data_IF_861301762135
#
_entry.id   IF_861301762135
#
_cell.length_a   1.000
_cell.length_b   1.000
_cell.length_c   1.000
_cell.angle_alpha   90.00
_cell.angle_beta   90.00
_cell.angle_gamma   90.00
#
_symmetry.space_group_name_H-M   'P 1'
#
loop_
_entity.id
_entity.type
_entity.pdbx_description
1 polymer ?
#
# COMPACT_ATOMS: atom_id res chain seq x y z
N UNK A 1 79.28 -12.51 8.92
CA UNK A 1 80.39 -13.47 8.51
C UNK A 1 80.12 -13.75 7.12
N UNK A 2 80.65 -13.22 5.77
CA UNK A 2 81.81 -14.24 5.33
C UNK A 2 81.98 -15.53 5.11
N UNK A 3 81.77 -16.60 3.92
CA UNK A 3 82.45 -15.89 2.60
C UNK A 3 81.13 -16.33 1.65
N UNK A 4 81.18 -16.03 0.36
CA UNK A 4 81.95 -15.58 -0.52
C UNK A 4 82.90 -15.98 -0.99
N UNK A 5 83.00 -17.38 -2.21
CA UNK A 5 83.94 -17.70 -2.93
C UNK A 5 83.20 -17.79 -4.83
N UNK A 6 84.49 -17.76 -5.53
CA UNK A 6 83.59 -16.73 -6.94
C UNK A 6 84.72 -17.70 -7.98
N UNK A 7 84.36 -17.55 -9.04
CA UNK A 7 85.01 -18.04 -10.57
C UNK A 7 84.31 -19.55 -11.14
N UNK A 8 83.96 -19.13 -12.41
CA UNK A 8 84.82 -19.25 -13.59
C UNK A 8 84.61 -19.17 -14.61
N UNK A 9 84.97 -18.00 -15.26
CA UNK A 9 84.73 -17.13 -16.61
C UNK A 9 84.92 -18.68 -18.05
N UNK A 10 84.70 -18.28 -19.07
CA UNK A 10 84.32 -17.30 -19.91
C UNK A 10 82.64 -17.76 -20.45
N UNK A 11 82.32 -17.16 -21.84
CA UNK A 11 82.97 -16.81 -23.06
C UNK A 11 81.92 -16.14 -24.04
N UNK A 12 82.21 -15.67 -25.57
CA UNK A 12 81.58 -14.95 -26.26
C UNK A 12 80.43 -15.61 -27.26
N UNK A 13 79.46 -15.07 -27.81
CA UNK A 13 78.48 -15.79 -28.28
C UNK A 13 77.93 -14.36 -29.25
N UNK A 14 78.34 -13.73 -30.55
CA UNK A 14 77.63 -12.71 -30.68
C UNK A 14 76.18 -12.85 -31.15
N UNK A 15 75.12 -12.54 -31.41
CA UNK A 15 74.15 -12.77 -32.28
C UNK A 15 72.77 -11.73 -31.97
N UNK A 16 72.89 -10.85 -33.58
CA UNK A 16 71.78 -9.93 -34.09
C UNK A 16 71.23 -10.57 -33.63
N UNK A 17 69.53 -10.57 -33.75
CA UNK A 17 68.36 -10.98 -34.22
C UNK A 17 67.56 -9.71 -34.26
N UNK A 18 67.15 -8.94 -35.51
CA UNK A 18 66.24 -8.57 -35.57
C UNK A 18 64.51 -8.83 -35.00
N UNK A 19 63.99 -8.51 -33.98
CA UNK A 19 62.94 -9.25 -33.66
C UNK A 19 61.72 -7.88 -33.10
N UNK A 20 60.67 -7.75 -33.71
CA UNK A 20 59.69 -6.59 -33.84
C UNK A 20 58.74 -7.09 -32.32
N UNK A 21 58.65 -5.69 -32.08
CA UNK A 21 57.27 -5.95 -30.65
C UNK A 21 56.62 -4.81 -30.85
N UNK A 22 55.44 -5.16 -31.60
CA UNK A 22 54.05 -3.91 -31.77
C UNK A 22 53.23 -4.71 -30.72
N UNK A 23 52.40 -3.67 -30.30
CA UNK A 23 50.78 -3.87 -29.64
C UNK A 23 51.22 -3.90 -27.66
N UNK A 24 51.24 -3.05 -27.45
CA UNK A 24 51.09 -2.71 -26.03
C UNK A 24 49.78 -2.18 -25.59
N UNK A 25 48.84 -1.87 -26.54
CA UNK A 25 46.97 -1.59 -26.15
C UNK A 25 46.81 -2.19 -24.84
N UNK A 26 46.59 -1.51 -23.91
CA UNK A 26 45.45 -1.71 -23.03
C UNK A 26 44.47 -2.40 -22.51
N UNK A 27 44.81 -3.54 -21.88
CA UNK A 27 43.82 -4.62 -21.52
C UNK A 27 43.44 -3.71 -20.36
N UNK A 28 42.05 -3.10 -20.51
CA UNK A 28 41.52 -2.55 -19.47
C UNK A 28 40.60 -3.97 -18.72
N UNK A 29 40.30 -4.10 -17.61
CA UNK A 29 39.58 -5.07 -17.29
C UNK A 29 38.03 -4.76 -16.92
N UNK A 30 37.63 -4.93 -18.42
CA UNK A 30 35.82 -4.90 -18.30
C UNK A 30 34.95 -5.45 -17.18
N UNK A 31 34.63 -5.03 -16.47
CA UNK A 31 33.95 -5.55 -15.23
C UNK A 31 33.26 -6.66 -15.91
N UNK A 32 32.87 -7.74 -15.85
CA UNK A 32 31.51 -8.88 -16.18
C UNK A 32 30.43 -8.22 -15.13
N UNK A 33 29.40 -8.15 -16.14
CA UNK A 33 27.97 -7.62 -15.75
C UNK A 33 27.48 -9.29 -15.89
N UNK A 34 27.24 -9.66 -14.42
CA UNK A 34 27.08 -10.65 -13.66
C UNK A 34 25.43 -10.64 -14.72
N UNK A 35 25.67 -11.85 -14.97
CA UNK A 35 24.63 -13.19 -15.40
C UNK A 35 23.16 -13.39 -14.48
N UNK A 36 23.34 -12.64 -13.44
CA UNK A 36 22.55 -13.13 -12.52
C UNK A 36 20.99 -13.61 -12.28
N UNK A 37 21.50 -14.73 -13.39
CA UNK A 37 20.17 -15.57 -13.68
C UNK A 37 20.08 -16.96 -12.61
N UNK A 38 20.65 -16.91 -11.67
CA UNK A 38 20.75 -17.78 -10.17
C UNK A 38 19.55 -17.73 -9.28
N UNK A 39 18.96 -18.10 -9.31
CA UNK A 39 17.60 -18.88 -8.36
C UNK A 39 18.43 -18.25 -6.88
N UNK A 40 17.55 -17.29 -6.39
CA UNK A 40 18.20 -17.03 -4.67
C UNK A 40 16.68 -17.66 -3.83
N UNK A 41 17.02 -18.40 -2.65
CA UNK A 41 15.88 -18.84 -2.05
C UNK A 41 15.14 -17.58 -1.17
N UNK A 42 14.06 -17.70 -1.39
CA UNK A 42 12.88 -16.28 -0.51
C UNK A 42 12.05 -16.57 0.02
N UNK A 43 11.57 -16.81 0.97
CA UNK A 43 10.43 -16.11 1.82
C UNK A 43 9.76 -15.04 2.14
N UNK A 44 11.00 -14.56 2.09
CA UNK A 44 10.54 -12.76 1.94
C UNK A 44 11.29 -11.81 1.22
N UNK A 45 10.86 -10.85 0.19
CA UNK A 45 12.01 -9.95 -0.15
C UNK A 45 11.19 -8.45 -0.04
N UNK A 46 12.61 -7.47 0.44
CA UNK A 46 12.95 -6.32 0.43
C UNK A 46 13.29 -5.78 -0.70
N UNK A 47 12.67 -4.54 -1.30
CA UNK A 47 12.75 -4.12 -2.84
C UNK A 47 12.92 -2.63 -2.43
N UNK A 48 14.32 -2.10 -2.22
CA UNK A 48 14.23 -0.72 -2.03
C UNK A 48 15.02 0.17 -3.45
N UNK A 49 13.69 0.70 -4.42
CA UNK A 49 14.34 0.96 -5.61
C UNK A 49 13.86 2.42 -6.22
N UNK A 50 14.80 2.99 -5.37
CA UNK A 50 14.05 4.33 -5.62
C UNK A 50 14.65 5.05 -7.14
N UNK A 51 13.35 5.86 -7.77
CA UNK A 51 13.73 5.97 -9.37
C UNK A 51 13.76 5.35 -10.41
N UNK A 52 13.45 4.22 -10.26
CA UNK A 52 13.71 3.09 -10.72
C UNK A 52 12.43 2.54 -11.69
N UNK A 53 12.62 2.34 -13.44
CA UNK A 53 11.33 1.21 -13.52
C UNK A 53 11.94 0.08 -13.79
N UNK A 54 10.38 -0.73 -12.69
CA UNK A 54 10.78 -1.97 -12.19
C UNK A 54 9.45 -3.32 -12.71
N UNK A 55 10.25 -4.24 -12.90
CA UNK A 55 8.85 -5.04 -13.56
C UNK A 55 8.95 -6.42 -12.57
N UNK A 56 8.05 -6.62 -11.37
CA UNK A 56 8.06 -8.06 -10.76
C UNK A 56 7.32 -8.91 -11.83
N UNK A 57 7.14 -10.52 -12.14
CA UNK A 57 7.08 -11.57 -12.57
C UNK A 57 6.58 -12.36 -10.88
N UNK A 58 5.15 -12.55 -10.44
CA UNK A 58 4.75 -13.84 -9.61
C UNK A 58 4.43 -14.40 -10.48
N UNK A 59 5.54 -15.96 -10.19
CA UNK A 59 5.46 -17.32 -10.92
C UNK A 59 5.26 -18.37 -9.75
N UNK A 60 3.97 -18.62 -9.83
CA UNK A 60 3.67 -20.15 -9.23
C UNK A 60 4.62 -21.63 -9.59
N UNK A 61 5.12 -21.27 -11.00
CA UNK A 61 6.12 -22.16 -10.95
C UNK A 61 7.66 -21.92 -10.35
N UNK A 62 8.23 -21.42 -9.74
CA UNK A 62 9.20 -21.19 -9.45
C UNK A 62 8.82 -21.24 -7.75
N UNK A 63 9.30 -22.29 -7.07
CA UNK A 63 9.40 -22.96 -5.66
C UNK A 63 10.27 -21.94 -4.75
N UNK A 64 9.47 -20.75 -3.91
CA UNK A 64 10.38 -20.25 -2.76
C UNK A 64 11.46 -19.56 -3.46
N UNK A 65 11.58 -19.30 -4.82
CA UNK A 65 12.63 -18.31 -5.52
C UNK A 65 12.51 -17.22 -6.46
N UNK A 66 13.69 -16.03 -6.12
CA UNK A 66 13.43 -14.95 -6.54
C UNK A 66 14.97 -15.19 -7.68
N UNK A 67 14.38 -14.44 -8.86
CA UNK A 67 15.37 -14.54 -10.10
C UNK A 67 15.51 -12.88 -10.53
N UNK A 68 16.72 -13.20 -10.77
CA UNK A 68 17.11 -11.15 -11.35
C UNK A 68 17.05 -11.56 -13.12
N UNK A 69 15.77 -11.15 -13.77
CA UNK A 69 15.86 -11.72 -15.04
C UNK A 69 16.81 -10.24 -15.76
N UNK A 70 16.57 -9.02 -15.54
CA UNK A 70 17.49 -7.69 -15.87
C UNK A 70 17.88 -7.11 -15.24
N UNK A 71 18.89 -6.06 -14.99
CA UNK A 71 19.59 -5.41 -14.22
C UNK A 71 19.71 -3.88 -15.51
N UNK A 72 19.25 -3.69 -16.32
CA UNK A 72 19.62 -2.75 -17.67
C UNK A 72 20.49 -1.55 -16.70
N UNK A 73 21.33 -0.83 -16.51
CA UNK A 73 22.15 0.42 -16.26
C UNK A 73 21.90 0.48 -14.71
N UNK A 74 21.97 -0.89 -13.77
CA UNK A 74 21.81 -0.80 -12.89
C UNK A 74 22.92 -1.62 -11.67
N UNK A 75 23.19 -1.31 -10.55
CA UNK A 75 23.75 -2.35 -9.51
C UNK A 75 23.19 -3.04 -8.75
N UNK A 76 22.78 -4.03 -8.23
CA UNK A 76 21.80 -4.04 -7.30
C UNK A 76 22.52 -4.40 -6.46
N UNK A 77 22.69 -4.13 -4.93
CA UNK A 77 23.13 -4.62 -3.87
C UNK A 77 21.92 -5.59 -3.76
N UNK A 78 22.82 -6.41 -3.73
CA UNK A 78 21.85 -8.51 -2.63
C UNK A 78 22.63 -8.92 -1.82
N UNK A 79 21.44 -8.73 -0.59
CA UNK A 79 21.84 -9.69 1.06
C UNK A 79 20.77 -10.79 0.92
N UNK A 80 21.37 -11.31 1.79
CA UNK A 80 20.63 -12.61 1.94
C UNK A 80 21.14 -13.25 3.06
N UNK A 81 19.63 -12.87 3.61
CA UNK A 81 19.75 -13.18 5.30
C UNK A 81 18.92 -14.46 5.63
N UNK A 82 19.11 -15.50 6.47
CA UNK A 82 17.93 -16.46 7.18
C UNK A 82 18.20 -16.02 8.66
N UNK A 83 16.97 -16.35 8.91
CA UNK A 83 16.28 -16.71 10.56
C UNK A 83 15.77 -17.70 10.42
N UNK A 84 16.24 -18.79 11.94
CA UNK A 84 15.56 -20.33 11.77
C UNK A 84 15.61 -20.87 10.91
N UNK A 85 14.22 -20.96 9.85
CA UNK A 85 14.09 -21.89 8.86
C UNK A 85 13.78 -20.80 7.63
N UNK A 86 13.74 -19.50 7.75
CA UNK A 86 13.41 -18.47 6.80
C UNK A 86 13.93 -17.91 6.16
N UNK A 87 14.26 -16.94 4.94
CA UNK A 87 15.11 -16.79 4.02
C UNK A 87 14.87 -15.74 3.14
N UNK A 88 15.04 -14.61 3.78
CA UNK A 88 15.19 -13.09 3.69
C UNK A 88 15.83 -12.18 2.38
N UNK A 89 15.26 -12.11 1.60
CA UNK A 89 16.49 -11.31 0.76
C UNK A 89 16.14 -9.63 0.38
N UNK A 90 17.33 -9.14 0.48
CA UNK A 90 16.97 -7.96 0.39
C UNK A 90 18.03 -7.25 -0.81
N UNK A 91 16.89 -6.53 -1.99
CA UNK A 91 18.29 -6.27 -2.94
C UNK A 91 17.29 -3.98 -2.75
N UNK A 92 18.55 -3.67 -3.35
CA UNK A 92 18.49 -2.03 -2.64
C UNK A 92 19.17 -1.82 -4.05
N UNK A 93 18.93 -0.35 -4.39
CA UNK A 93 19.41 0.42 -6.35
C UNK A 93 20.17 1.50 -5.28
N UNK A 94 20.92 1.68 -4.68
CA UNK A 94 21.42 3.01 -4.29
C UNK A 94 21.94 4.33 -5.31
N UNK A 95 21.64 3.71 -6.51
CA UNK A 95 22.09 4.72 -7.67
C UNK A 95 20.92 4.01 -9.06
N UNK A 96 20.61 5.27 -9.55
CA UNK A 96 19.51 4.94 -10.87
C UNK A 96 19.80 5.72 -11.66
N UNK A 97 20.35 5.69 -12.70
CA UNK A 97 20.63 6.79 -13.80
C UNK A 97 18.97 6.32 -15.07
N UNK A 98 18.54 7.43 -15.48
CA UNK A 98 17.33 8.19 -15.92
C UNK A 98 18.04 6.96 -16.65
N UNK A 99 16.40 5.82 -16.75
CA UNK A 99 16.33 4.89 -17.65
C UNK A 99 16.85 3.41 -17.50
N UNK A 100 17.10 3.23 -15.87
CA UNK A 100 17.54 2.17 -15.59
C UNK A 100 16.60 1.05 -14.95
N UNK A 101 16.67 -0.05 -15.74
CA UNK A 101 15.08 -1.47 -15.55
C UNK A 101 15.67 -2.41 -14.93
N UNK A 102 14.81 -2.91 -14.23
CA UNK A 102 15.09 -4.14 -12.93
C UNK A 102 13.86 -4.87 -13.69
N UNK A 103 14.32 -6.14 -13.75
CA UNK A 103 13.47 -7.45 -14.83
C UNK A 103 13.73 -8.41 -12.86
N UNK A 104 12.19 -8.67 -12.11
CA UNK A 104 12.67 -9.78 -11.22
C UNK A 104 11.50 -10.87 -11.63
N UNK A 105 11.70 -12.05 -11.23
CA UNK A 105 10.66 -12.94 -11.28
C UNK A 105 10.62 -13.81 -9.63
N UNK A 106 9.46 -14.14 -9.11
CA UNK A 106 9.83 -14.37 -7.87
C UNK A 106 8.35 -15.28 -7.50
N UNK A 107 8.87 -16.12 -6.48
CA UNK A 107 7.27 -17.19 -6.24
C UNK A 107 5.87 -16.57 -5.75
N UNK A 108 4.62 -16.83 -6.27
CA UNK A 108 3.50 -16.50 -6.06
C UNK A 108 3.25 -15.93 -4.49
N UNK A 109 4.14 -17.32 -3.70
CA UNK A 109 4.18 -17.59 -2.05
C UNK A 109 5.28 -16.77 -1.12
N UNK A 110 6.23 -15.99 -1.90
CA UNK A 110 7.33 -15.43 -1.71
C UNK A 110 6.23 -13.53 -1.51
N UNK A 111 6.28 -13.27 0.44
CA UNK A 111 5.82 -12.12 0.68
C UNK A 111 7.18 -10.53 -0.12
N UNK A 112 5.97 -9.54 -0.50
CA UNK A 112 7.25 -8.65 -1.08
C UNK A 112 6.92 -7.46 -0.19
N UNK A 113 7.91 -6.51 0.01
CA UNK A 113 7.80 -5.76 0.84
C UNK A 113 8.74 -4.37 -0.08
N UNK A 114 7.77 -3.01 -0.27
CA UNK A 114 8.25 -2.28 -1.25
C UNK A 114 8.77 -1.15 -0.35
N UNK A 115 10.02 -0.88 -0.11
CA UNK A 115 10.84 0.34 1.16
C UNK A 115 11.03 1.53 0.21
N UNK A 116 11.09 2.34 0.73
CA UNK A 116 11.75 3.64 0.66
C UNK A 116 11.84 4.23 -0.92
N UNK A 117 11.08 4.37 -1.92
CA UNK A 117 11.32 3.99 -3.65
C UNK A 117 10.85 5.13 -4.15
N UNK A 118 10.88 6.30 -3.61
CA UNK A 118 10.28 7.37 -4.01
C UNK A 118 10.64 7.65 -5.61
N UNK A 119 9.58 8.34 -6.90
CA UNK A 119 9.56 8.46 -8.14
C UNK A 119 10.05 7.05 -8.88
N UNK A 120 9.75 6.12 -8.22
CA UNK A 120 9.89 5.17 -9.12
C UNK A 120 8.74 4.27 -10.13
N UNK A 121 8.77 3.30 -10.94
CA UNK A 121 7.71 3.10 -11.41
C UNK A 121 7.59 1.56 -11.52
N UNK A 122 6.55 1.05 -11.09
CA UNK A 122 6.48 -0.53 -10.45
C UNK A 122 5.39 -1.12 -10.89
N UNK A 123 5.63 -2.53 -11.74
CA UNK A 123 4.85 -3.42 -12.24
C UNK A 123 4.95 -4.42 -11.77
N UNK A 124 3.59 -5.00 -11.07
CA UNK A 124 4.04 -6.58 -10.65
C UNK A 124 2.72 -7.39 -11.42
N UNK A 125 3.02 -8.17 -12.06
CA UNK A 125 2.16 -9.18 -12.81
C UNK A 125 2.17 -10.43 -12.36
N UNK A 126 1.29 -11.15 -12.56
CA UNK A 126 1.02 -12.35 -11.66
C UNK A 126 0.06 -12.03 -10.51
N UNK A 127 0.34 -13.30 -9.73
CA UNK A 127 -0.37 -13.03 -8.31
C UNK A 127 0.93 -13.51 -7.48
N UNK A 128 0.46 -12.45 -6.00
CA UNK A 128 0.99 -12.33 -5.07
C UNK A 128 0.59 -13.15 -3.72
N UNK A 129 0.98 -13.52 -2.95
CA UNK A 129 0.17 -14.37 -1.79
C UNK A 129 -0.06 -12.58 -0.87
N UNK A 130 1.52 -11.79 -0.45
CA UNK A 130 1.46 -10.27 0.53
C UNK A 130 2.19 -9.66 -0.73
N UNK A 131 1.56 -8.06 -0.51
CA UNK A 131 2.41 -7.22 -0.35
C UNK A 131 2.36 -6.10 0.73
N UNK A 132 3.54 -5.68 0.77
CA UNK A 132 3.74 -4.65 1.71
C UNK A 132 3.98 -3.41 1.11
N UNK A 133 3.92 -1.83 1.30
CA UNK A 133 4.45 -1.01 0.27
C UNK A 133 4.33 0.37 1.36
N UNK A 134 5.42 1.48 1.05
CA UNK A 134 5.71 2.24 1.46
C UNK A 134 6.12 3.41 0.45
N UNK A 135 5.37 3.86 -0.07
CA UNK A 135 5.31 4.85 -1.55
C UNK A 135 5.35 6.29 -1.45
N UNK A 136 6.27 7.22 -1.70
CA UNK A 136 5.99 8.55 -2.00
C UNK A 136 6.57 9.15 -3.57
N UNK A 137 5.46 9.92 -3.61
CA UNK A 137 5.92 10.37 -5.47
C UNK A 137 6.00 9.39 -6.52
N UNK A 138 5.92 8.24 -6.20
CA UNK A 138 5.56 6.71 -6.87
C UNK A 138 4.57 6.48 -8.34
N UNK A 139 5.13 5.29 -8.84
CA UNK A 139 3.86 4.75 -9.50
C UNK A 139 3.81 3.00 -9.60
N UNK A 140 2.56 2.46 -8.89
CA UNK A 140 2.32 0.90 -8.74
C UNK A 140 1.02 0.19 -9.52
N UNK A 141 1.46 -0.68 -10.47
CA UNK A 141 0.11 -1.62 -11.37
C UNK A 141 0.55 -3.05 -10.57
N UNK A 142 -0.56 -3.36 -10.17
CA UNK A 142 -0.32 -4.75 -9.84
C UNK A 142 -1.41 -5.90 -10.14
N UNK A 143 -1.57 -6.97 -10.93
CA UNK A 143 -2.30 -7.65 -11.27
C UNK A 143 -2.95 -8.61 -10.52
N UNK A 144 -2.89 -9.16 -9.11
CA UNK A 144 -3.39 -9.97 -7.98
C UNK A 144 -2.56 -9.37 -6.64
N UNK A 145 -3.45 -9.43 -5.60
CA UNK A 145 -2.55 -9.61 -4.54
C UNK A 145 -3.73 -10.13 -3.48
N UNK A 146 -3.32 -10.81 -2.64
CA UNK A 146 -3.88 -11.60 -1.57
C UNK A 146 -3.83 -10.88 -0.34
N UNK A 147 -2.86 -10.21 0.12
CA UNK A 147 -2.82 -9.70 1.47
C UNK A 147 -2.43 -8.60 1.03
N UNK A 148 -3.12 -7.09 1.26
CA UNK A 148 -2.15 -5.83 1.37
C UNK A 148 -1.91 -4.82 2.25
N UNK A 149 -0.86 -4.11 2.56
CA UNK A 149 -0.62 -3.57 3.66
C UNK A 149 0.37 -1.76 2.80
N UNK A 150 -0.63 -1.07 2.92
CA UNK A 150 -0.08 0.09 2.02
C UNK A 150 0.03 1.25 2.51
N UNK A 151 1.33 2.02 2.73
CA UNK A 151 1.20 3.37 2.93
C UNK A 151 1.77 4.16 1.61
N UNK A 152 0.92 5.43 1.01
CA UNK A 152 0.99 6.29 -0.07
C UNK A 152 1.00 7.92 0.14
N UNK A 153 2.13 8.24 -0.56
CA UNK A 153 2.12 9.70 0.31
C UNK A 153 2.23 10.64 -1.45
N UNK A 154 2.97 12.24 -1.17
CA UNK A 154 2.73 13.00 -1.75
C UNK A 154 2.01 12.64 -3.23
N UNK A 155 2.31 12.31 -4.15
CA UNK A 155 1.44 11.88 -5.32
C UNK A 155 1.35 10.29 -6.18
N UNK A 156 1.56 9.47 -5.37
CA UNK A 156 1.93 8.61 -5.87
C UNK A 156 0.30 7.92 -6.43
N UNK A 157 0.67 7.09 -7.48
CA UNK A 157 -0.46 6.41 -8.45
C UNK A 157 -0.94 5.18 -8.12
N UNK A 158 -1.75 4.71 -7.66
CA UNK A 158 -1.41 2.82 -7.07
C UNK A 158 -2.96 2.20 -7.92
N UNK A 159 -2.45 1.27 -8.87
CA UNK A 159 -4.19 0.78 -9.50
C UNK A 159 -3.46 -0.87 -9.33
N UNK A 160 -4.48 -1.41 -8.48
CA UNK A 160 -4.70 -3.16 -8.44
C UNK A 160 -5.86 -3.80 -9.04
N UNK A 161 -5.58 -4.63 -10.02
CA UNK A 161 -6.73 -5.14 -11.15
C UNK A 161 -7.65 -5.48 -10.15
N UNK A 162 -6.97 -6.73 -9.20
CA UNK A 162 -7.82 -8.06 -8.45
C UNK A 162 -7.16 -7.52 -6.83
N UNK A 163 -7.64 -7.09 -5.70
CA UNK A 163 -7.57 -7.38 -3.84
C UNK A 163 -8.23 -8.11 -3.21
N UNK A 164 -7.66 -9.26 -2.92
CA UNK A 164 -8.58 -10.18 -2.06
C UNK A 164 -8.20 -10.20 -0.92
N UNK A 165 -9.39 -10.89 -0.34
CA UNK A 165 -9.09 -11.80 1.50
C UNK A 165 -8.80 -10.81 2.71
N UNK A 166 -7.62 -9.66 2.56
CA UNK A 166 -7.49 -8.29 3.33
C UNK A 166 -6.71 -7.68 2.75
N UNK A 167 -7.14 -6.28 3.02
CA UNK A 167 -6.33 -5.01 3.32
C UNK A 167 -6.31 -3.53 3.93
N UNK A 168 -5.31 -3.49 3.88
CA UNK A 168 -5.23 -1.93 4.78
C UNK A 168 -4.18 -0.90 3.68
N UNK A 169 -5.01 0.35 4.22
CA UNK A 169 -4.44 1.69 3.57
C UNK A 169 -4.13 2.31 4.48
N UNK A 170 -3.21 3.30 4.64
CA UNK A 170 -2.77 4.63 4.82
C UNK A 170 -2.44 5.75 3.73
N UNK A 171 -3.00 6.60 3.29
CA UNK A 171 -3.19 7.41 2.15
C UNK A 171 -2.94 9.00 2.74
N UNK A 172 -2.14 10.05 2.33
CA UNK A 172 -1.76 11.03 2.40
C UNK A 172 -1.32 12.24 0.97
N UNK A 173 -1.16 13.10 0.91
CA UNK A 173 -0.95 14.09 0.31
C UNK A 173 -2.14 14.61 -0.73
N UNK A 174 -1.79 14.13 -2.19
CA UNK A 174 -2.57 13.64 -3.46
C UNK A 174 -2.63 12.72 -3.71
N UNK A 175 -1.99 11.55 -3.33
CA UNK A 175 -2.38 9.99 -3.62
C UNK A 175 -3.47 9.55 -3.71
N UNK A 176 -3.25 8.82 -4.87
CA UNK A 176 -4.44 7.83 -5.51
C UNK A 176 -4.54 6.42 -5.24
N UNK A 177 -5.46 5.34 -5.01
CA UNK A 177 -5.27 3.91 -5.14
C UNK A 177 -6.86 3.69 -5.99
N UNK A 178 -6.72 2.97 -7.01
CA UNK A 178 -7.65 2.48 -8.07
C UNK A 178 -7.62 0.89 -7.77
N UNK A 179 -8.70 0.22 -7.15
CA UNK A 179 -9.28 -1.24 -7.04
C UNK A 179 -9.61 -1.90 -8.43
N UNK A 180 -9.74 -2.48 -9.16
CA UNK A 180 -10.99 -2.98 -10.19
C UNK A 180 -11.74 -3.54 -9.33
N UNK A 181 -11.90 -4.86 -9.05
CA UNK A 181 -12.27 -5.78 -7.93
C UNK A 181 -11.78 -6.02 -6.66
N UNK A 182 -12.47 -5.96 -5.59
CA UNK A 182 -12.26 -6.32 -4.11
C UNK A 182 -12.99 -7.33 -3.57
N UNK A 183 -12.16 -8.61 -3.13
CA UNK A 183 -13.47 -9.56 -2.53
C UNK A 183 -12.18 -9.97 -1.23
N UNK A 184 -12.89 -9.14 -0.27
CA UNK A 184 -12.34 -8.82 0.82
C UNK A 184 -12.78 -9.02 2.37
N UNK A 185 -12.31 -9.82 3.07
CA UNK A 185 -12.94 -10.53 4.60
C UNK A 185 -12.95 -9.01 5.70
N UNK A 186 -11.99 -8.26 5.08
CA UNK A 186 -11.51 -7.20 6.09
C UNK A 186 -10.87 -5.95 5.30
N UNK A 187 -11.45 -4.63 5.17
CA UNK A 187 -10.54 -3.45 4.51
C UNK A 187 -10.24 -2.40 5.53
N UNK A 188 -9.58 -1.54 5.87
CA UNK A 188 -8.83 -0.76 6.76
C UNK A 188 -8.68 0.51 6.19
N UNK A 189 -8.71 1.86 6.45
CA UNK A 189 -8.66 2.67 5.48
C UNK A 189 -8.57 4.50 6.02
N UNK A 190 -6.92 4.69 6.10
CA UNK A 190 -6.85 5.80 6.87
C UNK A 190 -6.39 7.22 5.94
N UNK A 191 -7.24 8.15 5.75
CA UNK A 191 -7.50 8.89 4.67
C UNK A 191 -7.18 10.54 5.02
N UNK A 192 -5.82 11.12 3.99
CA UNK A 192 -5.69 12.79 4.97
C UNK A 192 -5.50 13.17 3.24
N UNK A 193 -5.52 14.67 3.58
CA UNK A 193 -4.98 16.00 2.78
C UNK A 193 -6.28 15.97 1.41
N UNK A 194 -5.93 15.52 0.41
CA UNK A 194 -6.78 15.62 -0.89
C UNK A 194 -6.38 14.12 -1.10
N UNK A 195 -6.08 12.90 -0.64
CA UNK A 195 -5.63 11.57 -1.13
C UNK A 195 -7.07 11.09 -2.00
N UNK A 196 -7.30 9.86 -2.79
CA UNK A 196 -8.60 9.04 -3.12
C UNK A 196 -8.23 7.76 -3.28
N UNK A 197 -9.22 7.46 -3.25
CA UNK A 197 -9.45 6.09 -2.70
C UNK A 197 -10.66 5.54 -3.80
N UNK A 198 -10.43 4.61 -4.89
CA UNK A 198 -11.52 4.32 -5.53
C UNK A 198 -11.40 2.70 -5.71
N UNK A 199 -12.95 1.62 -5.60
CA UNK A 199 -13.10 0.42 -5.08
C UNK A 199 -14.09 0.05 -6.59
N UNK A 200 -13.99 -0.51 -7.74
CA UNK A 200 -15.06 -0.27 -9.11
C UNK A 200 -16.50 -1.61 -8.71
N UNK A 201 -15.57 -2.87 -8.53
CA UNK A 201 -16.62 -3.40 -8.12
C UNK A 201 -16.22 -4.33 -7.20
N UNK A 202 -17.54 -5.39 -6.43
CA UNK A 202 -16.79 -7.03 -5.80
C UNK A 202 -18.06 -6.97 -4.34
N UNK A 203 -16.99 -7.61 -3.05
CA UNK A 203 -17.88 -7.54 -1.81
C UNK A 203 -16.52 -7.54 -0.97
N UNK A 204 -17.05 -6.93 0.37
CA UNK A 204 -16.16 -6.51 1.81
C UNK A 204 -17.44 -6.45 2.50
N UNK A 205 -16.92 -7.68 3.89
CA UNK A 205 -17.39 -8.10 4.84
C UNK A 205 -17.53 -7.02 5.95
N UNK A 206 -16.16 -6.12 6.18
CA UNK A 206 -16.20 -5.25 7.06
C UNK A 206 -15.02 -4.20 6.40
N UNK A 207 -15.73 -3.00 6.41
CA UNK A 207 -15.22 -2.31 6.16
C UNK A 207 -14.72 -0.87 7.71
N UNK A 208 -13.58 0.09 7.65
CA UNK A 208 -13.10 0.31 8.49
C UNK A 208 -12.56 1.55 7.80
N UNK A 209 -13.40 2.62 7.63
CA UNK A 209 -12.42 4.06 6.91
C UNK A 209 -12.31 4.99 7.40
N UNK A 210 -11.40 5.85 7.71
CA UNK A 210 -11.23 7.09 8.56
C UNK A 210 -10.64 8.21 7.65
N UNK A 211 -11.66 9.32 7.13
CA UNK A 211 -11.06 10.40 6.62
C UNK A 211 -11.31 11.46 6.95
N UNK A 212 -10.43 12.42 6.08
CA UNK A 212 -10.02 13.86 6.99
C UNK A 212 -9.74 14.83 5.62
N UNK A 213 -9.77 16.15 5.98
CA UNK A 213 -9.33 17.37 4.95
C UNK A 213 -10.46 17.42 4.31
N UNK A 214 -9.88 17.05 2.82
CA UNK A 214 -10.40 17.04 1.34
C UNK A 214 -10.42 15.66 1.14
N UNK A 215 -9.92 14.44 1.56
CA UNK A 215 -9.83 12.71 1.01
C UNK A 215 -11.28 12.31 0.79
N UNK A 216 -11.24 11.76 -0.40
CA UNK A 216 -12.76 11.14 -1.12
C UNK A 216 -12.31 9.68 -1.22
N UNK A 217 -13.22 9.21 -1.03
CA UNK A 217 -13.10 7.60 -1.02
C UNK A 217 -15.14 7.19 -1.34
N UNK A 218 -14.26 6.30 -2.99
CA UNK A 218 -15.66 5.71 -3.63
C UNK A 218 -15.80 4.46 -3.77
N UNK A 219 -16.37 3.62 -2.53
CA UNK A 219 -16.64 2.03 -2.86
C UNK A 219 -17.85 1.51 -3.12
N UNK A 220 -17.68 0.95 -4.18
CA UNK A 220 -18.76 0.36 -5.57
C UNK A 220 -18.78 -0.77 -5.05
N UNK A 221 -17.92 -1.55 -4.37
CA UNK A 221 -18.43 -3.09 -3.91
C UNK A 221 -19.70 -2.56 -3.02
N UNK A 222 -19.98 -4.04 -2.83
CA UNK A 222 -20.89 -4.99 -1.71
C UNK A 222 -20.82 -4.58 -0.09
N UNK A 223 -20.81 -3.97 0.37
CA UNK A 223 -20.31 -3.47 1.98
C UNK A 223 -21.11 -4.12 2.92
N UNK A 224 -20.59 -5.29 3.53
CA UNK A 224 -21.51 -5.82 4.45
C UNK A 224 -21.84 -5.06 5.99
N UNK A 225 -20.54 -5.13 6.52
CA UNK A 225 -20.81 -3.95 7.80
C UNK A 225 -19.30 -2.71 7.58
N UNK A 226 -20.02 -1.43 8.32
CA UNK A 226 -19.27 -0.59 7.45
C UNK A 226 -19.05 0.39 9.20
N UNK A 227 -17.91 0.79 9.30
CA UNK A 227 -17.11 1.87 10.38
C UNK A 227 -17.09 3.04 9.42
N UNK A 228 -17.47 3.90 9.76
CA UNK A 228 -16.49 5.60 8.67
C UNK A 228 -16.62 6.74 9.77
N UNK A 229 -15.36 6.94 9.65
CA UNK A 229 -15.42 8.37 10.38
C UNK A 229 -15.06 9.78 9.00
N UNK A 230 -15.57 10.49 9.15
CA UNK A 230 -15.40 11.87 8.51
C UNK A 230 -14.80 13.36 8.82
N UNK A 231 -14.26 13.86 9.17
CA UNK A 231 -13.92 15.21 9.25
C UNK A 231 -13.78 16.38 7.95
N UNK A 232 -13.80 17.58 8.27
CA UNK A 232 -13.50 18.47 7.74
C UNK A 232 -14.35 18.84 6.01
N UNK A 233 -13.62 18.54 5.41
CA UNK A 233 -14.02 18.37 3.90
C UNK A 233 -14.14 17.21 3.11
N UNK A 234 -13.83 15.73 3.77
CA UNK A 234 -14.00 15.09 2.67
C UNK A 234 -15.10 14.07 3.15
N UNK A 235 -15.09 13.28 1.97
CA UNK A 235 -16.42 12.80 0.95
C UNK A 235 -16.22 11.68 1.42
N UNK A 236 -17.29 10.71 1.17
CA UNK A 236 -17.32 8.80 1.22
C UNK A 236 -18.84 8.58 0.67
N UNK A 237 -18.38 8.07 -0.58
CA UNK A 237 -19.65 7.17 -1.55
C UNK A 237 -19.30 5.65 -1.14
N UNK A 238 -20.43 5.08 -1.24
CA UNK A 238 -20.46 3.59 -1.03
C UNK A 238 -21.97 3.19 -1.70
N UNK A 239 -21.69 2.14 -2.73
CA UNK A 239 -22.78 1.99 -3.03
C UNK A 239 -24.00 1.19 -2.90
N UNK A 240 -23.41 -0.09 -1.64
CA UNK A 240 -24.09 -0.85 -1.07
C UNK A 240 -24.07 -1.14 -0.30
N UNK A 241 -24.53 -1.30 1.05
CA UNK A 241 -24.21 -1.62 2.47
C UNK A 241 -25.71 -2.68 2.91
N UNK A 242 -25.30 -3.77 3.18
CA UNK A 242 -26.11 -5.21 3.47
C UNK A 242 -26.46 -5.31 5.30
N UNK A 243 -25.27 -5.16 6.11
CA UNK A 243 -25.02 -5.34 7.82
C UNK A 243 -25.48 -3.93 8.16
N UNK A 244 -24.66 -3.88 9.21
CA UNK A 244 -24.75 -2.72 9.86
C UNK A 244 -24.02 -1.27 9.08
N UNK A 245 -24.13 -0.20 9.50
CA UNK A 245 -23.54 0.98 9.16
C UNK A 245 -23.16 1.78 10.33
N UNK A 246 -21.92 2.31 11.00
CA UNK A 246 -21.95 3.12 12.03
C UNK A 246 -20.93 4.73 11.33
N UNK A 247 -22.11 5.27 11.51
CA UNK A 247 -21.42 7.04 10.34
C UNK A 247 -20.73 7.64 11.75
N UNK A 248 -20.02 8.29 12.05
CA UNK A 248 -19.01 9.40 12.64
C UNK A 248 -18.65 10.09 11.96
N UNK A 249 -18.92 11.52 12.31
CA UNK A 249 -18.44 12.94 11.29
C UNK A 249 -19.42 13.46 11.15
N UNK A 250 -18.54 14.89 10.63
CA UNK A 250 -19.66 16.01 9.77
C UNK A 250 -20.06 16.54 8.69
N UNK A 251 -20.04 15.28 7.92
CA UNK A 251 -19.90 15.18 6.43
C UNK A 251 -20.07 14.35 5.35
N UNK A 252 -20.59 14.37 4.46
CA UNK A 252 -21.33 13.59 3.30
C UNK A 252 -20.90 11.94 2.98
N UNK A 253 -21.45 11.13 3.80
CA UNK A 253 -21.62 9.73 3.56
C UNK A 253 -22.49 9.54 2.56
N UNK A 254 -22.76 9.22 1.06
CA UNK A 254 -23.42 9.20 0.35
C UNK A 254 -23.84 7.58 -0.23
N UNK A 255 -24.73 6.82 0.22
CA UNK A 255 -24.56 5.84 -0.37
C UNK A 255 -25.91 6.15 -1.72
N UNK A 256 -25.26 5.37 -2.60
CA UNK A 256 -25.34 5.09 -4.11
C UNK A 256 -26.85 4.20 -4.45
N UNK A 257 -28.14 4.89 -4.02
CA UNK A 257 -28.77 4.52 -4.41
C UNK A 257 -29.26 3.04 -5.60
N UNK A 258 -29.43 2.23 -6.02
CA UNK A 258 -29.35 1.29 -7.18
C UNK A 258 -30.45 2.10 -8.07
N UNK A 259 -30.13 2.62 -9.57
CA UNK A 259 -31.36 3.09 -10.06
C UNK A 259 -32.14 2.62 -10.17
N UNK A 260 -33.38 3.42 -9.67
CA UNK A 260 -34.93 3.10 -9.31
C UNK A 260 -35.41 2.49 -11.23
N UNK A 261 -35.91 1.23 -10.72
CA UNK A 261 -35.92 0.72 -12.38
C UNK A 261 -37.67 1.64 -12.55
N UNK A 262 -36.96 2.70 -13.51
CA UNK A 262 -38.18 3.90 -13.92
C UNK A 262 -39.47 3.04 -13.71
N UNK A 263 -40.55 2.86 -13.53
CA UNK A 263 -42.13 2.53 -13.87
C UNK A 263 -42.15 2.61 -14.76
N UNK A 264 -42.44 1.60 -15.48
CA UNK A 264 -42.66 1.41 -17.01
C UNK A 264 -43.82 1.50 -17.33
N UNK A 265 -43.97 3.22 -18.02
CA UNK A 265 -44.99 3.95 -18.31
C UNK A 265 -45.98 3.40 -19.41
N UNK A 266 -47.10 3.43 -18.78
CA UNK A 266 -47.59 2.46 -18.98
C UNK A 266 -48.90 3.35 -20.31
N UNK A 267 -48.37 2.27 -21.60
CA UNK A 267 -48.67 3.31 -22.95
C UNK A 267 -50.14 3.14 -23.20
N UNK A 268 -51.10 4.37 -23.19
CA UNK A 268 -52.22 4.45 -23.02
C UNK A 268 -52.99 4.13 -24.26
N UNK A 269 -53.84 3.21 -24.74
CA UNK A 269 -54.80 3.17 -25.65
C UNK A 269 -54.84 1.90 -26.46
N UNK A 270 -55.33 1.28 -27.21
CA UNK A 270 -57.25 2.39 -27.57
C UNK A 270 -58.70 2.32 -26.67
N UNK A 271 -59.37 2.88 -27.35
CA UNK A 271 -60.58 2.73 -26.35
C UNK A 271 -61.43 1.49 -26.90
N UNK A 272 -62.90 1.18 -26.60
CA UNK A 272 -63.36 0.11 -27.05
C UNK A 272 -64.56 0.68 -27.70
N UNK A 273 -64.98 -0.45 -28.73
CA UNK A 273 -65.91 0.16 -29.63
C UNK A 273 -67.22 -0.01 -28.99
N UNK A 274 -68.30 0.55 -29.38
CA UNK A 274 -69.54 0.14 -28.93
C UNK A 274 -70.46 -0.86 -29.48
N UNK A 275 -71.31 -1.66 -28.76
CA UNK A 275 -72.21 -2.35 -28.88
C UNK A 275 -73.69 -1.88 -29.01
N UNK A 276 -74.54 -2.33 -29.79
CA UNK A 276 -75.70 -1.98 -30.38
C UNK A 276 -76.77 -2.50 -29.21
N UNK A 277 -78.34 -1.86 -28.90
CA UNK A 277 -78.91 -2.36 -27.62
C UNK A 277 -80.18 -2.93 -28.54
N UNK A 278 -80.86 -4.11 -27.51
CA UNK A 278 -81.92 -4.51 -27.84
C UNK A 278 -82.18 -5.72 -26.18
N UNK A 279 -83.61 -5.46 -25.79
CA UNK A 279 -84.21 -5.27 -25.33
C UNK A 279 -85.15 -6.02 -24.20
N UNK A 280 -86.15 -5.66 -23.51
CA UNK A 280 -86.15 -5.97 -22.08
C UNK A 280 -87.05 -7.94 -22.07
N UNK A 281 -86.65 -8.27 -20.44
CA UNK A 281 -87.80 -9.39 -20.35
C UNK A 281 -88.02 -9.75 -19.11
N UNK A 282 -89.18 -10.13 -18.42
CA UNK A 282 -89.39 -10.15 -17.12
C UNK A 282 -89.35 -11.04 -16.35
N UNK A 283 -88.77 -12.01 -14.96
CA UNK A 283 -89.07 -12.63 -14.49
C UNK A 283 -88.78 -12.84 -12.90
N UNK A 284 -89.62 -12.76 -12.18
CA UNK A 284 -89.31 -13.56 -10.60
C UNK A 284 -88.53 -14.50 -10.28
N UNK A 285 -88.09 -13.87 -8.77
CA UNK A 285 -87.30 -15.30 -8.08
C UNK A 285 -86.39 -14.89 -6.41
N UNK A 286 -86.98 -15.75 -5.29
CA UNK A 286 -86.46 -15.08 -4.00
C UNK A 286 -85.79 -15.85 -3.36
N UNK A 287 -84.50 -14.59 -2.85
CA UNK A 287 -84.35 -14.65 -1.09
C UNK A 287 -83.49 -14.61 -1.38
N UNK A 288 -83.21 -13.81 0.13
CA UNK A 288 -82.65 -13.24 1.14
C UNK A 288 -82.92 -13.27 2.85
N UNK A 289 -82.71 -13.59 3.75
CA UNK A 289 -81.18 -12.59 4.15
C UNK A 289 -79.96 -13.11 4.84
N UNK A 290 -78.65 -12.49 5.53
CA UNK A 290 -78.73 -11.48 6.19
C UNK A 290 -77.26 -11.04 5.81
N UNK A 291 -76.55 -9.65 6.57
CA UNK A 291 -75.48 -8.88 6.62
C UNK A 291 -75.75 -8.42 7.95
N UNK A 292 -74.77 -8.55 9.08
CA UNK A 292 -73.50 -7.30 8.72
C UNK A 292 -72.55 -7.50 9.22
N UNK A 293 -71.68 -6.53 8.54
CA UNK A 293 -70.17 -5.74 9.30
C UNK A 293 -69.59 -6.50 9.99
N UNK A 294 -68.26 -5.46 10.02
CA UNK A 294 -66.60 -5.57 10.70
C UNK A 294 -67.21 -4.59 12.27
N UNK A 295 -65.69 -5.08 13.38
CA UNK A 295 -65.19 -3.66 13.07
C UNK A 295 -62.92 -4.39 13.20
N UNK A 296 -62.52 -2.73 13.84
CA UNK A 296 -61.29 -3.13 13.74
C UNK A 296 -60.49 -2.88 15.11
N UNK A 297 -59.36 -3.49 15.80
CA UNK A 297 -59.22 -3.54 16.56
C UNK A 297 -57.62 -3.85 16.71
N UNK A 298 -56.32 -3.52 17.50
CA UNK A 298 -55.72 -2.55 18.03
C UNK A 298 -54.59 -2.44 18.35
N UNK A 299 -54.10 -1.60 18.96
CA UNK A 299 -52.02 -1.54 19.07
C UNK A 299 -52.37 -2.35 20.70
N UNK A 300 -51.21 -2.63 20.70
CA UNK A 300 -50.80 -3.35 22.17
C UNK A 300 -49.55 -3.08 23.12
N UNK A 301 -48.99 -2.24 23.78
CA UNK A 301 -47.92 -2.87 24.58
C UNK A 301 -47.31 -3.84 25.36
N UNK A 302 -46.71 -4.20 25.68
CA UNK A 302 -46.48 -4.70 26.91
C UNK A 302 -45.05 -4.31 27.88
N UNK A 303 -45.49 -3.43 28.89
CA UNK A 303 -44.11 -3.29 29.64
C UNK A 303 -44.29 -4.41 30.99
N UNK A 304 -42.74 -4.73 31.38
CA UNK A 304 -42.43 -6.16 31.88
C UNK A 304 -43.21 -5.73 33.89
N UNK A 305 -43.33 -6.59 34.39
CA UNK A 305 -43.75 -7.00 35.64
C UNK A 305 -42.61 -7.31 36.64
N UNK A 306 -42.46 -6.43 37.38
CA UNK A 306 -41.34 -6.93 38.71
C UNK A 306 -41.85 -7.89 39.81
N UNK A 307 -41.14 -8.62 40.01
CA UNK A 307 -41.35 -9.67 41.43
C UNK A 307 -40.13 -9.95 42.22
N UNK A 308 -40.04 -9.76 43.48
CA UNK A 308 -39.15 -9.86 44.03
C UNK A 308 -38.89 -11.03 45.17
N UNK A 309 -37.76 -11.87 45.58
CA UNK A 309 -38.00 -12.66 46.63
C UNK A 309 -38.35 -13.27 47.19
N UNK A 310 -38.54 -15.21 48.21
CA UNK A 310 -37.19 -15.48 48.16
C UNK A 310 -36.90 -16.19 48.24
N UNK A 311 -35.92 -17.56 48.48
CA UNK A 311 -35.90 -18.66 49.00
C UNK A 311 -34.21 -19.98 48.15
N UNK A 312 -33.68 -20.40 49.25
CA UNK A 312 -33.45 -21.50 49.50
C UNK A 312 -32.21 -22.14 48.30
N UNK A 313 -31.11 -21.64 48.49
CA UNK A 313 -29.57 -22.62 48.71
C UNK A 313 -29.28 -23.72 47.60
N UNK A 314 -27.82 -23.66 47.00
CA UNK A 314 -27.06 -24.68 46.68
C UNK A 314 -27.22 -25.86 45.95
N UNK A 315 -26.29 -26.01 44.90
CA UNK A 315 -26.38 -26.71 43.78
C UNK A 315 -25.23 -26.57 42.50
N UNK A 316 -24.02 -26.07 42.98
CA UNK A 316 -23.54 -25.48 41.36
C UNK A 316 -22.39 -26.21 41.23
N UNK A 317 -22.12 -26.64 40.21
CA UNK A 317 -21.23 -28.15 40.21
C UNK A 317 -20.19 -27.84 39.66
N UNK A 318 -19.38 -28.42 40.28
CA UNK A 318 -17.72 -28.62 40.06
C UNK A 318 -17.15 -28.98 39.26
N UNK A 319 -16.99 -28.16 37.94
CA UNK A 319 -15.68 -28.51 37.31
C UNK A 319 -14.29 -28.62 38.12
N UNK A 320 -13.49 -29.70 37.76
CA UNK A 320 -12.17 -29.63 38.49
C UNK A 320 -11.29 -28.71 38.29
N UNK A 321 -10.66 -28.03 39.08
CA UNK A 321 -9.52 -26.66 39.03
C UNK A 321 -8.10 -27.60 38.86
N UNK A 322 -7.89 -27.45 37.68
CA UNK A 322 -6.33 -27.17 37.14
C UNK A 322 -5.55 -26.80 38.36
N UNK A 323 -4.20 -27.53 38.62
CA UNK A 323 -3.08 -26.95 39.32
C UNK A 323 -2.89 -25.62 38.73
N UNK A 324 -2.79 -24.60 39.58
CA UNK A 324 -2.39 -23.17 39.41
C UNK A 324 -0.62 -23.10 39.07
N UNK A 325 -0.25 -23.13 38.35
CA UNK A 325 1.36 -23.61 38.23
C UNK A 325 1.98 -21.85 38.50
N UNK A 326 2.15 -21.40 39.61
CA UNK A 326 2.75 -20.22 40.34
C UNK A 326 4.21 -19.69 39.41
N UNK A 327 3.76 -18.50 38.76
CA UNK A 327 4.55 -17.96 38.09
C UNK A 327 6.05 -18.18 38.74
N UNK A 328 7.29 -17.97 37.66
CA UNK A 328 8.57 -18.24 38.43
C UNK A 328 8.88 -16.45 39.27
N UNK A 329 9.76 -16.85 40.30
CA UNK A 329 10.03 -15.46 40.72
C UNK A 329 11.18 -14.42 39.67
N UNK A 330 10.68 -13.67 39.21
CA UNK A 330 10.97 -12.87 38.38
C UNK A 330 12.77 -12.10 39.39
N UNK A 331 13.59 -12.45 39.18
CA UNK A 331 15.17 -12.21 39.98
C UNK A 331 14.71 -10.48 40.11
N UNK A 332 15.21 -9.98 40.81
CA UNK A 332 15.57 -8.74 41.51
C UNK A 332 16.59 -8.15 40.13
N UNK A 333 16.02 -7.30 39.59
CA UNK A 333 17.34 -6.57 38.42
C UNK A 333 18.13 -5.87 39.53
N UNK A 334 19.58 -6.35 39.97
CA UNK A 334 20.46 -5.36 40.70
C UNK A 334 20.47 -3.86 39.47
N UNK A 335 20.10 -2.81 40.36
CA UNK A 335 20.91 -0.90 39.43
C UNK A 335 22.32 -1.36 38.77
N UNK A 336 22.41 -1.40 37.80
CA UNK A 336 23.50 -0.89 37.29
C UNK A 336 24.71 0.16 37.70
N UNK A 337 25.77 -0.50 38.02
CA UNK A 337 27.05 0.67 38.41
C UNK A 337 26.62 1.72 37.80
N UNK A 338 26.42 3.22 37.99
CA UNK A 338 26.97 4.41 37.51
C UNK A 338 27.83 4.31 36.87
N UNK A 339 27.65 4.03 35.48
CA UNK A 339 29.13 4.39 34.83
C UNK A 339 28.98 6.19 34.27
N UNK A 340 30.17 6.42 34.45
CA UNK A 340 30.38 7.95 34.57
C UNK A 340 29.76 9.01 33.07
N UNK A 341 28.91 9.52 33.03
CA UNK A 341 27.87 10.29 31.76
C UNK A 341 29.56 10.68 30.86
N UNK A 342 29.51 10.36 29.58
CA UNK A 342 30.13 11.28 28.56
C UNK A 342 30.14 12.77 28.96
N UNK A 343 30.76 13.44 29.21
CA UNK A 343 30.95 14.92 28.94
C UNK A 343 31.35 15.09 27.88
N UNK A 344 29.62 16.34 27.52
CA UNK A 344 29.43 16.81 26.53
C UNK A 344 30.96 17.58 25.54
N UNK A 345 31.10 17.40 24.62
CA UNK A 345 32.56 18.58 23.92
C UNK A 345 31.78 20.04 24.66
N UNK A 346 32.84 20.44 25.48
CA UNK A 346 32.41 22.02 25.70
C UNK A 346 32.96 22.51 24.09
N UNK A 347 31.99 23.63 24.17
CA UNK A 347 32.25 24.71 22.97
C UNK A 347 33.52 25.32 23.25
N UNK A 348 34.07 24.72 21.74
CA UNK A 348 35.55 25.63 21.86
C UNK A 348 35.29 27.10 21.48
N UNK A 349 36.11 28.11 22.56
CA UNK A 349 36.42 29.30 22.74
C UNK A 349 36.32 29.61 20.79
N UNK A 350 35.54 31.10 20.66
CA UNK A 350 35.55 31.64 19.22
C UNK A 350 37.18 31.74 18.41
N UNK A 351 37.45 31.15 17.39
CA UNK A 351 38.80 31.42 16.78
C UNK A 351 38.83 33.26 16.12
N UNK A 352 39.59 33.87 16.59
CA UNK A 352 39.97 35.57 16.30
C UNK A 352 39.21 35.44 14.52
N UNK A 353 38.85 36.02 14.49
CA UNK A 353 38.76 36.51 13.08
C UNK A 353 39.92 37.03 12.10
N UNK A 354 40.43 36.25 11.15
CA UNK A 354 41.17 36.61 10.19
C UNK A 354 40.42 37.20 9.01
N UNK A 355 40.55 38.28 8.69
CA UNK A 355 39.72 38.98 7.67
C UNK A 355 40.12 38.43 6.20
N UNK A 356 39.32 37.66 5.11
CA UNK A 356 39.10 37.56 3.85
C UNK A 356 38.04 37.99 3.17
N UNK A 357 38.04 38.61 2.06
CA UNK A 357 37.00 39.73 1.86
C UNK A 357 35.56 38.44 0.70
N UNK A 358 34.99 39.36 0.97
CA UNK A 358 33.29 39.03 0.49
C UNK A 358 33.93 38.74 -1.28
N UNK A 359 32.99 37.68 -1.87
CA UNK A 359 32.47 37.66 -3.25
C UNK A 359 31.73 38.49 -3.54
N UNK A 360 31.80 39.59 -4.90
CA UNK A 360 30.66 40.45 -5.29
C UNK A 360 29.35 40.02 -5.91
N UNK A 361 28.18 40.33 -5.61
CA UNK A 361 26.61 40.13 -6.15
C UNK A 361 26.27 40.63 -7.46
N UNK A 362 26.10 40.33 -8.24
CA UNK A 362 26.39 40.89 -9.98
C UNK A 362 25.28 42.13 -9.74
N UNK A 363 25.33 43.19 -10.08
CA UNK A 363 23.93 44.41 -9.69
C UNK A 363 23.38 44.59 -11.25
N UNK A 364 22.18 44.48 -11.63
CA UNK A 364 21.35 44.77 -12.51
C UNK A 364 21.58 46.24 -12.51
N UNK A 365 22.11 46.67 -14.35
CA UNK A 365 22.39 47.91 -14.12
C UNK A 365 20.89 48.87 -14.74
N UNK A 366 20.40 50.04 -14.44
CA UNK A 366 19.64 51.06 -15.37
C UNK A 366 19.37 52.57 -14.85
N UNK A 367 19.00 53.59 -15.10
CA UNK A 367 20.32 54.36 -16.04
C UNK A 367 20.39 55.62 -15.44
N UNK A 368 21.70 56.35 -15.52
CA UNK A 368 21.69 57.91 -15.35
C UNK A 368 22.02 58.29 -16.62
N UNK A 369 20.87 59.98 -16.57
CA UNK A 369 21.08 60.38 -17.33
C UNK A 369 22.41 61.58 -17.00
N UNK A 370 22.17 62.77 -18.05
CA UNK A 370 23.69 63.25 -18.49
C UNK A 370 23.92 65.03 -17.58
N UNK A 371 25.35 65.32 -17.20
CA UNK A 371 26.01 66.39 -17.97
C UNK A 371 27.54 66.41 -17.48
N UNK A 372 28.16 67.04 -18.96
CA UNK A 372 29.00 68.48 -19.11
C UNK A 372 30.45 67.89 -17.85
N UNK A 373 31.56 67.10 -18.37
CA UNK A 373 33.11 68.21 -19.09
C UNK A 373 33.15 69.35 -18.40
N UNK A 374 34.30 70.55 -18.68
CA UNK A 374 35.41 69.90 -18.25
C UNK A 374 36.55 70.81 -17.85
N UNK A 375 37.75 70.60 -17.72
CA UNK A 375 38.86 71.53 -17.72
C UNK A 375 39.71 71.01 -16.18
N UNK A 376 41.10 71.96 -16.09
CA UNK A 376 42.06 70.98 -17.05
C UNK A 376 43.12 70.01 -16.62
#
# INVERSE_FOLDING_TARGET
MRNVQTCLSLLLGRGMCLGAMLGGTLMASSALAADVRTPLHADELDLSVPCAQVHIRADAALKDSVVVEEATGLTPDIQTTRDGTESHIRLALHNCPKGGRLTLHLSSDTALTLHDSPQAHIIISGTLTTLESNLDDASLQVDRVESLDMSISGTTQAHIHQLNRAAQLNATGGSHLEVDTALLSAFSAQMSDSSHLSITEGQIDSLTLNASQQADASIMATVNNASITTSDAASVTLSKVTGTVQDGGTKHITHASPPEATPAKQAAGPAPAAQPPQPDGQAQGLNNPAVPHVPKQAAGTSTPPAGTAAGQTAGTPVRPAVPAVAPPATPAATPPASSPVPQAPTPAPPASATSQPAPQAPQAGTPAGPQNTPSQ
#
